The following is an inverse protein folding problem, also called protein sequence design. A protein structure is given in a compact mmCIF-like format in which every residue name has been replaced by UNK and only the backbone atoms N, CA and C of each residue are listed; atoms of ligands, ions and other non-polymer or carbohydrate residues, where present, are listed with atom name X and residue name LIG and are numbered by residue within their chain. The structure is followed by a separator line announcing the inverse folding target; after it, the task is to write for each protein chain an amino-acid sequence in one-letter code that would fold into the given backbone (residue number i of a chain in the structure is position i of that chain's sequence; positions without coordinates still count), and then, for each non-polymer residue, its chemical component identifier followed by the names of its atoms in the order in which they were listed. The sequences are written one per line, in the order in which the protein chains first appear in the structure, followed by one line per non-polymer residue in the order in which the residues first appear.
data_IF_261686421183
#
_entry.id   IF_261686421183
#
_cell.length_a   1.000
_cell.length_b   1.000
_cell.length_c   1.000
_cell.angle_alpha   90.00
_cell.angle_beta   90.00
_cell.angle_gamma   90.00
#
_symmetry.space_group_name_H-M   'P 1'
#
loop_
_entity.id
_entity.type
_entity.pdbx_description
1 polymer ?
#
# COMPACT_ATOMS: atom_id res chain seq x y z
N UNK A 1 -1.60 14.93 -34.97
CA UNK A 1 -1.65 16.24 -35.36
C UNK A 1 -0.26 16.85 -35.38
N UNK A 2 0.43 16.41 -33.93
CA UNK A 2 1.84 17.50 -33.37
C UNK A 2 2.48 16.39 -33.21
N UNK A 3 2.43 15.07 -33.98
CA UNK A 3 3.68 14.33 -33.98
C UNK A 3 5.12 15.19 -34.96
N UNK A 4 6.14 15.28 -34.32
CA UNK A 4 7.02 15.59 -34.80
C UNK A 4 7.90 14.59 -35.91
N UNK A 5 8.62 15.01 -36.87
CA UNK A 5 9.38 13.92 -37.59
C UNK A 5 10.18 13.14 -36.74
N UNK A 6 10.62 13.51 -35.28
CA UNK A 6 11.48 12.68 -34.50
C UNK A 6 10.53 11.92 -33.14
N UNK A 7 9.46 11.79 -33.49
CA UNK A 7 8.29 10.90 -32.83
C UNK A 7 7.71 9.95 -33.30
N UNK A 8 7.40 8.67 -32.91
CA UNK A 8 6.61 7.50 -33.14
C UNK A 8 5.65 7.42 -32.35
N UNK A 9 4.50 6.83 -32.99
CA UNK A 9 3.55 6.45 -32.24
C UNK A 9 3.61 4.92 -31.94
N UNK A 10 4.14 4.45 -30.60
CA UNK A 10 4.29 2.81 -30.24
C UNK A 10 3.02 1.76 -29.85
N UNK A 11 2.01 2.94 -28.72
CA UNK A 11 1.14 2.27 -28.49
C UNK A 11 0.34 3.69 -27.49
N UNK A 12 -0.61 2.63 -26.47
CA UNK A 12 -1.29 3.42 -25.90
C UNK A 12 -0.85 3.26 -24.54
N UNK A 13 -0.77 4.11 -23.03
CA UNK A 13 -0.77 3.97 -21.75
C UNK A 13 -2.20 4.09 -21.25
N UNK A 14 -2.40 3.24 -20.19
CA UNK A 14 -3.78 3.66 -19.49
C UNK A 14 -3.61 3.28 -18.26
N UNK A 15 -3.64 4.00 -17.43
CA UNK A 15 -3.84 3.70 -15.60
C UNK A 15 -4.52 4.99 -15.26
N UNK A 16 -5.84 3.70 -14.61
CA UNK A 16 -6.92 4.82 -14.20
C UNK A 16 -7.16 4.54 -12.69
N UNK A 17 -6.35 4.30 -12.09
CA UNK A 17 -6.20 3.99 -10.94
C UNK A 17 -5.75 2.27 -9.98
N UNK A 18 -5.82 2.23 -8.88
CA UNK A 18 -5.24 1.16 -7.89
C UNK A 18 -6.77 0.79 -7.14
N UNK A 19 -6.29 -0.61 -6.79
CA UNK A 19 -6.92 -0.97 -5.90
C UNK A 19 -8.65 -1.89 -6.64
N UNK A 20 -8.25 -1.82 -7.72
CA UNK A 20 -9.33 -2.44 -9.17
C UNK A 20 -10.33 -3.56 -8.03
N UNK A 21 -11.08 -4.03 -7.81
CA UNK A 21 -11.71 -5.31 -7.07
C UNK A 21 -12.94 -5.66 -8.08
N UNK A 22 -13.15 -5.11 -9.39
CA UNK A 22 -14.45 -5.36 -10.33
C UNK A 22 -13.59 -5.60 -11.55
N UNK A 23 -13.93 -6.95 -12.14
CA UNK A 23 -13.94 -7.29 -13.68
C UNK A 23 -14.42 -6.50 -14.24
N UNK A 24 -15.66 -6.77 -14.33
CA UNK A 24 -16.81 -5.48 -15.22
C UNK A 24 -15.60 -4.28 -14.93
N UNK A 25 -15.44 -3.59 -14.23
CA UNK A 25 -14.80 -2.49 -14.14
C UNK A 25 -13.17 -2.55 -15.61
N UNK A 26 -12.51 -3.54 -15.15
CA UNK A 26 -11.63 -3.46 -16.10
C UNK A 26 -11.99 -3.92 -17.56
N UNK A 27 -12.72 -4.65 -17.82
CA UNK A 27 -13.73 -4.92 -19.13
C UNK A 27 -14.21 -3.57 -19.85
N UNK A 28 -14.80 -2.78 -18.94
CA UNK A 28 -15.04 -1.32 -19.38
C UNK A 28 -13.68 -0.92 -19.62
N UNK A 29 -12.74 -0.52 -19.36
CA UNK A 29 -11.50 -0.32 -19.75
C UNK A 29 -11.15 -0.65 -20.85
N UNK A 30 -10.89 -2.07 -21.02
CA UNK A 30 -10.44 -2.80 -22.04
C UNK A 30 -11.67 -2.80 -23.32
N UNK A 31 -12.53 -2.43 -22.93
CA UNK A 31 -13.38 -1.94 -24.33
C UNK A 31 -13.46 -0.48 -24.94
N UNK A 32 -12.92 0.58 -24.21
CA UNK A 32 -13.13 2.25 -24.05
C UNK A 32 -11.31 1.81 -24.60
N UNK A 33 -10.33 1.18 -24.59
CA UNK A 33 -8.65 0.87 -25.10
C UNK A 33 -9.16 0.59 -26.36
N UNK A 34 -9.69 -0.61 -26.54
CA UNK A 34 -9.81 -1.17 -28.43
C UNK A 34 -10.95 0.02 -28.62
N UNK A 35 -11.73 0.85 -28.44
CA UNK A 35 -12.32 2.13 -29.06
C UNK A 35 -11.43 3.11 -29.79
N UNK A 36 -10.26 3.16 -29.18
CA UNK A 36 -9.18 4.32 -28.97
C UNK A 36 -8.51 3.45 -30.15
N UNK A 37 -7.93 2.30 -30.30
CA UNK A 37 -7.20 1.49 -31.14
C UNK A 37 -7.87 1.66 -32.10
N UNK A 38 -8.98 1.41 -32.51
CA UNK A 38 -9.65 1.11 -33.81
C UNK A 38 -9.79 2.42 -34.32
N UNK A 39 -10.14 3.33 -33.84
CA UNK A 39 -10.07 4.76 -34.23
C UNK A 39 -8.77 5.38 -34.84
N UNK A 40 -7.54 5.18 -33.68
CA UNK A 40 -6.12 5.85 -34.40
C UNK A 40 -5.33 4.76 -35.35
N UNK A 41 -6.14 3.58 -35.43
CA UNK A 41 -5.56 2.04 -36.65
C UNK A 41 -6.25 3.06 -38.02
N UNK A 42 -7.85 3.26 -37.87
CA UNK A 42 -8.24 3.31 -39.09
C UNK A 42 -7.73 4.82 -39.59
N UNK A 43 -7.55 5.70 -38.38
CA UNK A 43 -7.66 7.47 -39.19
C UNK A 43 -6.04 7.48 -39.72
N UNK A 44 -5.45 7.21 -38.51
CA UNK A 44 -3.65 7.08 -39.10
C UNK A 44 -2.99 5.80 -39.57
N UNK A 45 -3.81 4.79 -40.18
CA UNK A 45 -3.06 3.90 -40.71
C UNK A 45 -1.93 3.24 -40.01
N UNK A 46 -1.78 3.21 -38.55
CA UNK A 46 -0.96 2.87 -37.92
C UNK A 46 -1.32 1.54 -37.94
N UNK A 47 -0.38 0.35 -37.32
CA UNK A 47 -0.46 -0.73 -37.18
C UNK A 47 0.71 -1.02 -36.03
N UNK A 48 0.59 -2.25 -35.46
CA UNK A 48 1.85 -2.82 -34.21
C UNK A 48 1.57 -2.12 -32.97
N UNK A 49 0.04 -1.73 -32.64
CA UNK A 49 0.38 -0.52 -31.74
C UNK A 49 0.24 -1.50 -30.11
N UNK A 50 1.31 -1.44 -29.27
CA UNK A 50 1.81 -1.39 -28.13
C UNK A 50 0.52 -1.27 -27.04
N UNK A 51 0.04 -2.03 -26.36
CA UNK A 51 -1.09 -1.43 -24.77
C UNK A 51 -0.01 -1.86 -23.62
N UNK A 52 0.20 -0.36 -22.99
CA UNK A 52 1.06 -0.64 -21.52
C UNK A 52 -0.32 -0.33 -20.84
N UNK A 53 -0.59 -1.03 -19.68
CA UNK A 53 -1.90 -1.25 -19.22
C UNK A 53 -1.18 -1.54 -17.52
N UNK A 54 -1.97 -0.24 -16.72
CA UNK A 54 -2.31 -0.52 -15.41
C UNK A 54 -3.20 -0.99 -14.84
N UNK A 55 -2.81 -2.53 -14.21
CA UNK A 55 -4.20 -3.19 -13.97
C UNK A 55 -4.94 -2.36 -12.71
N UNK A 56 -4.21 -2.05 -12.06
CA UNK A 56 -4.28 -1.45 -10.46
C UNK A 56 -4.89 -2.84 -9.58
N UNK A 57 -3.86 -3.66 -9.56
CA UNK A 57 -4.49 -5.23 -8.97
C UNK A 57 -4.56 -4.44 -7.62
N UNK A 58 -6.16 -5.53 -7.16
CA UNK A 58 -5.89 -5.06 -5.19
C UNK A 58 -4.97 -5.52 -4.39
N UNK A 59 -4.37 -5.22 -2.81
CA UNK A 59 -4.35 -5.80 -2.15
C UNK A 59 -5.02 -5.93 -0.81
N UNK A 60 -5.05 -6.97 -0.64
CA UNK A 60 -6.21 -7.38 0.74
C UNK A 60 -5.16 -7.09 2.73
N UNK A 61 -5.76 -5.21 2.36
CA UNK A 61 -4.86 -4.70 3.65
C UNK A 61 -5.76 -5.44 5.05
N UNK A 62 -6.91 -5.35 4.87
CA UNK A 62 -8.10 -5.36 6.46
C UNK A 62 -8.56 -6.99 6.53
N UNK A 63 -8.89 -7.12 7.42
CA UNK A 63 -9.15 -8.67 7.92
C UNK A 63 -10.81 -8.39 7.54
N UNK A 64 -11.95 -7.43 6.97
CA UNK A 64 -12.86 -7.51 6.77
C UNK A 64 -13.14 -7.55 4.96
N UNK A 65 -11.51 -7.95 4.47
CA UNK A 65 -11.59 -7.95 2.99
C UNK A 65 -11.55 -9.60 3.01
N UNK A 66 -12.36 -10.46 1.96
CA UNK A 66 -12.19 -11.55 1.27
C UNK A 66 -12.25 -11.43 0.06
N UNK A 67 -11.06 -12.45 -0.63
CA UNK A 67 -11.61 -12.32 -2.03
C UNK A 67 -10.49 -13.60 -2.72
N UNK A 68 -11.20 -13.66 -3.69
CA UNK A 68 -10.34 -15.49 -4.53
C UNK A 68 -9.50 -14.86 -5.45
N UNK A 69 -8.07 -14.40 -4.90
CA UNK A 69 -6.92 -13.63 -5.94
C UNK A 69 -6.85 -14.52 -7.44
N UNK A 70 -6.93 -15.82 -7.00
CA UNK A 70 -7.01 -16.74 -8.37
C UNK A 70 -7.47 -16.90 -9.10
N UNK A 71 -8.89 -16.00 -8.97
CA UNK A 71 -10.03 -16.54 -9.59
C UNK A 71 -10.37 -15.06 -10.42
N UNK A 72 -9.91 -13.86 -9.63
CA UNK A 72 -9.22 -12.47 -10.08
C UNK A 72 -8.44 -12.54 -11.36
N UNK A 73 -7.46 -12.52 -10.84
CA UNK A 73 -6.28 -12.79 -11.84
C UNK A 73 -6.42 -13.87 -13.48
N UNK A 74 -7.08 -14.81 -13.06
CA UNK A 74 -6.95 -15.93 -14.02
C UNK A 74 -8.45 -14.67 -15.11
N UNK A 75 -9.62 -14.01 -14.40
CA UNK A 75 -10.43 -13.33 -15.37
C UNK A 75 -9.33 -12.45 -15.73
N UNK A 76 -9.05 -11.73 -15.29
CA UNK A 76 -8.12 -10.89 -15.82
C UNK A 76 -7.22 -11.16 -17.42
N UNK A 77 -6.43 -12.12 -16.80
CA UNK A 77 -5.92 -12.74 -18.00
C UNK A 77 -6.61 -13.54 -19.01
N UNK A 78 -7.60 -13.64 -18.88
CA UNK A 78 -8.54 -14.54 -20.20
C UNK A 78 -9.06 -12.88 -20.83
N UNK A 79 -9.78 -11.88 -20.24
CA UNK A 79 -10.25 -10.55 -20.74
C UNK A 79 -8.70 -10.24 -21.75
N UNK A 80 -7.55 -10.18 -20.81
CA UNK A 80 -6.54 -9.63 -21.92
C UNK A 80 -6.40 -10.30 -23.09
N UNK A 81 -6.28 -11.92 -23.19
CA UNK A 81 -6.03 -12.52 -24.25
C UNK A 81 -7.73 -12.78 -25.25
N UNK A 82 -8.59 -12.07 -25.19
CA UNK A 82 -9.79 -11.98 -25.39
C UNK A 82 -10.35 -10.67 -26.04
N UNK A 83 -9.35 -9.60 -25.68
CA UNK A 83 -9.79 -8.32 -25.83
C UNK A 83 -8.54 -7.87 -26.97
N UNK A 84 -7.40 -8.17 -26.37
CA UNK A 84 -6.33 -8.00 -27.33
C UNK A 84 -5.16 -8.94 -27.49
N UNK A 85 -5.80 -9.83 -28.47
CA UNK A 85 -5.82 -11.30 -29.51
C UNK A 85 -4.34 -10.73 -30.10
N UNK A 86 -3.16 -11.08 -30.50
CA UNK A 86 -2.45 -10.34 -31.12
C UNK A 86 -1.76 -9.52 -30.99
N UNK A 87 -1.90 -8.50 -29.97
CA UNK A 87 -1.71 -7.18 -29.82
C UNK A 87 -0.20 -7.82 -28.10
N UNK A 88 0.54 -7.00 -28.27
CA UNK A 88 1.81 -6.85 -27.10
C UNK A 88 1.11 -6.08 -26.41
N UNK A 89 0.96 -6.34 -24.94
CA UNK A 89 0.15 -5.95 -23.62
C UNK A 89 1.26 -6.12 -22.63
N UNK A 90 1.54 -4.86 -22.01
CA UNK A 90 2.61 -4.60 -20.79
C UNK A 90 1.74 -4.67 -20.13
N UNK A 91 2.03 -4.91 -18.89
CA UNK A 91 1.26 -4.61 -17.56
C UNK A 91 2.56 -4.10 -16.68
N UNK A 92 1.47 -2.74 -15.99
CA UNK A 92 2.41 -2.62 -14.74
C UNK A 92 1.98 -2.73 -13.63
N UNK A 93 2.92 -3.37 -12.78
CA UNK A 93 2.15 -3.93 -11.70
C UNK A 93 3.21 -3.69 -10.73
N UNK A 94 3.07 -2.74 -9.66
CA UNK A 94 3.90 -2.76 -8.25
C UNK A 94 2.64 -2.65 -7.09
N UNK A 95 2.20 -2.53 -6.64
CA UNK A 95 1.44 -2.74 -5.31
C UNK A 95 1.37 -4.12 -4.73
N UNK A 96 0.68 -4.92 -5.96
CA UNK A 96 0.34 -6.05 -5.49
C UNK A 96 1.73 -7.23 -5.79
N UNK A 97 2.48 -7.52 -6.59
CA UNK A 97 3.70 -7.49 -6.20
C UNK A 97 4.37 -7.97 -5.18
N UNK A 98 4.61 -6.46 -4.17
CA UNK A 98 5.46 -6.11 -3.60
C UNK A 98 4.67 -5.96 -1.99
N UNK A 99 3.38 -6.00 -1.57
CA UNK A 99 2.81 -5.62 -0.67
C UNK A 99 3.16 -6.55 0.38
N UNK A 100 2.60 -7.59 0.28
CA UNK A 100 2.33 -8.74 0.75
C UNK A 100 4.27 -9.37 1.45
N UNK A 101 5.66 -8.91 0.84
CA UNK A 101 6.83 -9.56 1.43
C UNK A 101 7.14 -8.47 2.50
N UNK A 102 6.08 -7.12 2.81
CA UNK A 102 6.69 -6.60 3.49
C UNK A 102 5.96 -6.73 5.07
N UNK A 103 6.72 -6.37 6.18
CA UNK A 103 5.85 -6.09 7.04
C UNK A 103 6.32 -5.10 8.13
N UNK A 104 5.67 -4.02 9.27
CA UNK A 104 5.77 -3.17 9.83
C UNK A 104 6.15 -3.74 11.41
N UNK A 105 7.36 -3.97 12.11
CA UNK A 105 7.34 -4.06 13.63
C UNK A 105 7.27 -2.19 14.12
N UNK A 106 6.41 -3.02 15.41
CA UNK A 106 6.43 -1.79 15.98
C UNK A 106 5.71 -2.23 17.92
N UNK A 107 6.41 -1.54 18.61
CA UNK A 107 5.96 -2.36 19.96
C UNK A 107 5.12 -0.95 20.87
N UNK A 108 3.75 -1.46 21.89
CA UNK A 108 3.71 -0.97 22.89
C UNK A 108 4.18 -0.05 23.53
N UNK A 109 4.34 1.42 23.53
CA UNK A 109 5.51 2.44 24.38
C UNK A 109 4.30 3.28 25.69
N UNK A 110 2.79 2.92 25.86
CA UNK A 110 2.55 3.29 26.60
C UNK A 110 0.98 2.70 26.74
N UNK A 111 0.11 2.17 27.83
CA UNK A 111 -1.19 1.96 27.92
C UNK A 111 -2.09 2.90 28.81
N UNK A 112 -3.38 3.03 28.62
CA UNK A 112 -3.63 3.84 29.17
C UNK A 112 -5.25 3.24 29.57
N UNK A 113 -5.84 3.14 30.81
CA UNK A 113 -7.71 3.13 30.96
C UNK A 113 -8.11 4.22 31.48
N UNK A 114 -9.33 4.69 30.95
CA UNK A 114 -9.88 5.39 31.36
C UNK A 114 -11.31 4.86 30.97
N UNK A 115 -12.40 5.97 31.80
CA UNK A 115 -13.87 5.17 31.30
C UNK A 115 -14.69 4.76 29.79
N UNK A 116 -13.56 5.44 28.93
CA UNK A 116 -13.93 5.51 27.39
C UNK A 116 -13.43 4.46 26.86
N UNK A 117 -12.28 4.04 27.62
CA UNK A 117 -12.05 2.47 27.20
C UNK A 117 -10.62 1.78 27.65
N UNK A 118 -10.07 0.94 27.14
CA UNK A 118 -8.35 0.59 26.54
C UNK A 118 -7.73 1.29 25.46
N UNK A 119 -6.51 2.05 26.20
CA UNK A 119 -5.54 2.58 24.90
C UNK A 119 -4.24 1.82 24.75
N UNK A 120 -3.83 1.84 23.52
CA UNK A 120 -2.19 1.20 23.64
C UNK A 120 -1.10 2.12 22.51
N UNK A 121 -0.23 3.09 22.74
CA UNK A 121 0.39 3.49 22.13
C UNK A 121 1.29 2.91 21.74
N UNK A 122 1.83 2.93 20.51
CA UNK A 122 2.84 1.68 19.77
C UNK A 122 3.83 3.50 19.82
N UNK A 123 5.04 2.76 19.46
CA UNK A 123 6.27 3.88 19.13
C UNK A 123 6.26 4.19 17.65
N UNK A 124 5.12 3.73 16.67
CA UNK A 124 5.26 4.59 15.54
C UNK A 124 4.31 5.35 15.52
N UNK A 125 3.56 5.22 14.01
CA UNK A 125 1.84 5.38 14.18
C UNK A 125 2.22 5.77 12.13
N UNK A 126 0.97 6.63 12.26
CA UNK A 126 0.73 7.13 10.64
C UNK A 126 2.07 7.89 9.89
N UNK A 127 3.35 8.32 10.47
CA UNK A 127 4.43 8.64 10.04
C UNK A 127 4.91 7.47 9.63
N UNK A 128 5.27 6.26 10.17
CA UNK A 128 5.31 4.62 9.10
C UNK A 128 4.81 4.14 8.33
N UNK A 129 3.06 3.93 9.05
CA UNK A 129 2.36 3.21 8.61
C UNK A 129 1.05 3.81 8.09
N UNK A 130 0.97 3.97 6.48
CA UNK A 130 -0.29 4.04 5.88
C UNK A 130 -0.75 2.85 5.35
N UNK A 131 -1.79 2.52 5.20
CA UNK A 131 -2.44 1.66 4.06
C UNK A 131 -3.82 2.02 3.17
N UNK A 132 -3.70 2.23 1.95
CA UNK A 132 -4.36 2.47 0.95
C UNK A 132 -6.14 2.51 1.63
N UNK A 133 -6.69 3.35 1.18
CA UNK A 133 -8.41 3.21 2.30
C UNK A 133 -8.46 3.15 3.60
N UNK A 134 -7.23 2.88 4.49
CA UNK A 134 -7.37 3.55 6.12
C UNK A 134 -6.96 4.54 6.07
N UNK A 135 -7.99 5.06 6.87
CA UNK A 135 -8.32 6.03 7.62
C UNK A 135 -9.10 6.40 9.31
N UNK A 136 -8.05 7.09 9.95
CA UNK A 136 -8.39 6.93 11.58
C UNK A 136 -8.79 5.29 12.19
N UNK A 137 -8.50 4.33 11.71
CA UNK A 137 -8.94 3.50 12.40
C UNK A 137 -10.61 2.72 11.77
N UNK A 138 -10.84 3.29 11.23
CA UNK A 138 -11.95 2.29 10.82
C UNK A 138 -11.95 1.11 10.02
N UNK A 139 -10.90 0.80 9.58
CA UNK A 139 -10.63 -0.74 9.05
C UNK A 139 -9.82 -1.39 9.95
N UNK A 140 -9.80 -2.57 9.92
CA UNK A 140 -8.62 -3.13 11.29
C UNK A 140 -7.49 -3.70 10.20
N UNK A 141 -6.29 -3.46 10.34
CA UNK A 141 -5.34 -3.69 9.40
C UNK A 141 -4.72 -5.11 9.72
N UNK A 142 -4.82 -6.13 8.91
CA UNK A 142 -3.92 -7.53 9.18
C UNK A 142 -2.73 -7.58 10.08
N UNK A 143 -2.68 -7.68 11.09
CA UNK A 143 -1.56 -8.10 12.49
C UNK A 143 -1.26 -8.98 12.80
N UNK A 144 -0.45 -8.92 13.46
CA UNK A 144 -0.09 -10.06 14.77
C UNK A 144 0.70 -9.41 16.09
N UNK A 145 0.52 -10.29 17.52
CA UNK A 145 0.94 -9.75 18.46
C UNK A 145 2.27 -10.83 18.72
N UNK A 146 3.81 -10.79 18.37
CA UNK A 146 4.34 -11.49 18.61
C UNK A 146 4.16 -12.20 20.46
N UNK A 147 4.82 -13.58 20.64
CA UNK A 147 4.65 -14.25 22.12
C UNK A 147 3.39 -13.86 22.97
N UNK A 148 2.42 -13.80 22.45
CA UNK A 148 0.92 -13.57 22.80
C UNK A 148 -0.01 -14.76 22.83
N UNK A 149 -0.19 -15.79 23.84
CA UNK A 149 -1.57 -16.33 23.76
C UNK A 149 -3.10 -15.81 24.22
N UNK A 150 -3.74 -16.27 23.74
CA UNK A 150 -5.24 -16.19 23.62
C UNK A 150 -5.92 -16.20 24.92
N UNK A 151 -5.49 -15.62 25.76
CA UNK A 151 -6.29 -16.18 27.03
C UNK A 151 -7.62 -15.41 27.26
N UNK A 152 -6.93 -14.35 28.01
CA UNK A 152 -8.83 -12.90 28.00
C UNK A 152 -8.33 -11.84 26.74
N UNK A 153 -9.29 -11.76 26.36
CA UNK A 153 -9.49 -10.48 25.23
C UNK A 153 -10.06 -9.40 25.86
N UNK A 154 -9.33 -8.20 25.46
CA UNK A 154 -9.98 -7.34 26.27
C UNK A 154 -10.40 -6.19 24.87
N UNK A 155 -11.02 -4.87 24.63
CA UNK A 155 -10.94 -3.99 23.64
C UNK A 155 -10.09 -3.05 23.64
N UNK A 156 -9.48 -2.61 22.69
CA UNK A 156 -8.54 -1.69 22.83
C UNK A 156 -8.27 -1.08 21.59
N UNK A 157 -8.03 0.38 21.93
CA UNK A 157 -7.69 1.32 20.31
C UNK A 157 -6.40 2.08 20.56
N UNK A 158 -5.49 1.41 19.30
CA UNK A 158 -4.57 1.46 18.95
C UNK A 158 -3.85 2.72 18.34
N UNK A 159 -3.14 3.78 18.71
CA UNK A 159 -3.07 5.19 18.48
C UNK A 159 -1.38 4.74 17.99
N UNK A 160 -0.85 5.47 17.10
CA UNK A 160 0.24 5.91 17.28
C UNK A 160 1.00 7.03 17.77
N UNK A 161 2.44 7.52 17.78
CA UNK A 161 2.89 8.15 18.89
C UNK A 161 3.15 9.63 18.49
N UNK A 162 2.16 10.01 17.65
CA UNK A 162 1.96 11.37 17.08
C UNK A 162 1.27 12.00 17.69
N UNK A 163 1.26 13.54 18.27
CA UNK A 163 0.30 14.60 18.98
C UNK A 163 -0.43 15.04 17.86
N UNK A 164 -1.26 14.10 16.92
CA UNK A 164 -2.80 14.36 15.93
C UNK A 164 -3.53 13.41 16.76
N UNK A 165 -4.77 13.86 16.39
CA UNK A 165 -6.31 13.15 16.54
C UNK A 165 -6.06 12.39 15.38
N UNK A 166 -5.38 12.52 14.52
CA UNK A 166 -5.49 11.68 13.16
C UNK A 166 -4.78 10.00 13.17
N UNK A 167 -3.69 10.15 14.30
CA UNK A 167 -2.92 9.08 14.44
C UNK A 167 -3.43 7.70 15.24
N UNK A 168 -4.65 7.48 14.77
CA UNK A 168 -5.26 6.33 15.20
C UNK A 168 -5.03 4.59 14.50
N UNK A 169 -4.79 4.03 14.68
CA UNK A 169 -4.12 2.52 13.52
C UNK A 169 -5.26 1.69 13.86
N UNK A 170 -6.10 1.12 14.70
CA UNK A 170 -6.99 0.56 14.50
C UNK A 170 -7.77 1.01 15.72
N UNK A 171 -9.21 0.97 15.71
CA UNK A 171 -10.35 0.78 16.90
C UNK A 171 -10.99 -0.52 17.40
N UNK A 172 -11.43 0.06 18.39
CA UNK A 172 -12.36 -1.39 19.40
C UNK A 172 -12.28 -2.54 18.61
N UNK A 173 -11.10 -3.10 19.20
CA UNK A 173 -10.12 -4.38 18.50
C UNK A 173 -10.28 -5.38 19.82
N UNK A 174 -10.50 -6.74 19.35
CA UNK A 174 -10.02 -7.58 20.37
C UNK A 174 -9.08 -8.10 20.88
N UNK A 175 -8.39 -7.96 21.76
CA UNK A 175 -6.64 -8.54 21.87
C UNK A 175 -6.63 -9.45 23.14
N UNK A 176 -5.23 -10.14 23.59
CA UNK A 176 -4.93 -10.39 24.56
C UNK A 176 -4.75 -8.56 25.11
N UNK A 177 -4.61 -9.43 26.80
CA UNK A 177 -4.34 -8.11 27.78
C UNK A 177 -2.63 -7.56 27.73
N UNK A 178 -2.73 -6.62 26.95
CA UNK A 178 -1.58 -5.66 26.40
C UNK A 178 -0.63 -5.27 27.82
N UNK A 179 0.63 -5.71 27.41
CA UNK A 179 1.98 -5.04 28.49
C UNK A 179 2.75 -3.90 27.48
N UNK A 180 3.50 -3.08 27.89
CA UNK A 180 4.80 -2.37 27.58
C UNK A 180 5.58 -3.39 27.55
N UNK A 181 6.23 -3.01 26.20
CA UNK A 181 7.05 -3.87 24.47
C UNK A 181 6.16 -4.78 24.08
N UNK A 182 5.02 -5.26 24.27
CA UNK A 182 4.64 -6.12 23.15
C UNK A 182 4.42 -5.48 21.73
N UNK A 183 5.02 -6.53 20.94
CA UNK A 183 5.53 -6.32 19.52
C UNK A 183 4.20 -6.52 18.70
N UNK A 184 3.80 -5.71 17.98
CA UNK A 184 2.59 -5.66 16.94
C UNK A 184 3.57 -6.06 15.15
N UNK A 185 3.41 -6.68 14.84
CA UNK A 185 3.84 -6.99 13.41
C UNK A 185 2.84 -6.49 12.41
N UNK A 186 2.75 -5.69 11.52
CA UNK A 186 1.55 -5.13 11.19
C UNK A 186 1.91 -6.02 9.39
N UNK A 187 1.01 -6.46 8.73
CA UNK A 187 1.31 -7.38 7.36
C UNK A 187 0.91 -6.36 6.22
N UNK A 188 1.43 -6.75 4.84
CA UNK A 188 1.38 -6.12 3.33
C UNK A 188 1.83 -4.73 3.86
N UNK A 189 3.02 -4.40 4.09
CA UNK A 189 3.13 -3.07 4.24
C UNK A 189 4.88 -3.03 2.92
N UNK A 190 5.36 -3.43 2.28
CA UNK A 190 5.90 -3.91 1.29
C UNK A 190 6.27 -2.94 0.29
N UNK A 191 4.97 -1.91 0.07
CA UNK A 191 4.60 -1.15 -1.03
C UNK A 191 4.00 0.03 -0.66
N UNK A 192 4.53 0.95 -0.51
CA UNK A 192 4.29 2.52 -0.48
C UNK A 192 4.05 3.17 0.93
N UNK A 193 3.72 1.82 2.07
CA UNK A 193 3.28 1.82 3.49
C UNK A 193 4.11 3.03 4.36
N UNK A 194 5.59 3.08 3.45
CA UNK A 194 6.29 3.98 5.11
C UNK A 194 6.66 5.31 3.88
N UNK A 195 6.39 5.26 2.86
CA UNK A 195 6.57 6.63 2.00
C UNK A 195 5.62 7.44 1.38
N UNK A 196 4.26 6.38 1.74
CA UNK A 196 3.09 7.85 1.74
C UNK A 196 2.90 8.05 2.97
N UNK A 197 3.29 7.54 4.17
CA UNK A 197 3.69 7.90 5.30
C UNK A 197 3.78 9.63 6.12
N UNK A 198 3.22 10.54 6.41
CA UNK A 198 3.25 11.97 7.19
C UNK A 198 4.88 11.87 7.77
N UNK A 199 5.83 11.77 7.09
CA UNK A 199 7.53 11.01 7.99
C UNK A 199 8.05 12.38 8.66
N UNK A 200 7.59 13.60 7.64
CA UNK A 200 8.26 14.98 8.24
C UNK A 200 7.50 15.83 9.49
N UNK A 201 6.48 15.20 9.99
CA UNK A 201 5.71 15.63 10.78
C UNK A 201 5.81 15.67 11.92
N UNK A 202 5.84 16.65 13.14
CA UNK A 202 6.65 16.42 14.19
C UNK A 202 8.36 16.02 14.37
N UNK A 203 8.94 15.93 13.17
CA UNK A 203 10.61 15.31 13.18
C UNK A 203 10.37 13.50 14.09
N UNK A 204 9.98 13.23 13.77
CA UNK A 204 10.00 11.80 14.24
C UNK A 204 10.73 11.49 13.26
N UNK A 205 11.68 10.08 13.62
CA UNK A 205 12.62 9.65 12.51
C UNK A 205 11.83 8.73 11.68
N UNK A 206 12.31 8.18 10.55
CA UNK A 206 12.01 6.90 10.03
C UNK A 206 12.43 5.79 10.24
N UNK A 207 11.32 4.88 10.16
CA UNK A 207 11.88 3.37 10.66
C UNK A 207 13.35 3.16 9.77
N UNK A 208 13.38 1.97 10.18
CA UNK A 208 14.85 1.30 9.66
C UNK A 208 14.29 0.21 8.85
N UNK A 209 15.10 0.00 7.95
CA UNK A 209 14.57 -1.24 6.60
C UNK A 209 15.92 -2.56 6.63
N UNK A 210 14.74 -3.29 7.40
CA UNK A 210 15.69 -4.64 7.50
C UNK A 210 15.05 -5.58 5.96
N UNK A 211 16.38 -6.38 5.00
CA UNK A 211 15.81 -7.39 4.79
C UNK A 211 16.42 -8.82 5.19
N UNK A 212 14.98 -9.27 4.83
CA UNK A 212 15.53 -11.13 5.26
C UNK A 212 15.53 -11.28 4.05
N UNK A 213 16.30 -12.39 3.82
CA UNK A 213 17.24 -13.20 3.01
C UNK A 213 18.00 -14.59 3.21
N UNK A 214 17.25 -15.80 2.95
CA UNK A 214 17.82 -17.07 3.56
C UNK A 214 17.99 -17.07 4.81
N UNK A 215 17.22 -16.59 5.76
CA UNK A 215 16.92 -16.67 7.69
C UNK A 215 18.60 -15.43 8.14
N UNK A 216 18.81 -14.85 7.23
CA UNK A 216 20.26 -13.56 7.40
C UNK A 216 19.01 -12.34 7.10
N UNK A 217 19.52 -11.65 8.24
CA UNK A 217 18.79 -10.12 8.36
C UNK A 217 20.43 -8.95 7.53
N UNK A 218 19.73 -8.53 6.48
CA UNK A 218 20.24 -7.39 6.41
C UNK A 218 20.10 -5.66 7.03
N UNK A 219 20.71 -5.38 7.12
CA UNK A 219 20.29 -3.71 7.49
C UNK A 219 20.40 -2.90 5.86
N UNK A 220 19.26 -2.84 5.11
CA UNK A 220 19.34 -2.00 4.24
C UNK A 220 19.37 -0.18 3.99
N UNK A 221 18.73 0.27 5.15
CA UNK A 221 18.39 1.58 5.57
C UNK A 221 18.28 1.53 7.25
N UNK A 222 19.21 2.55 7.60
CA UNK A 222 19.47 3.28 8.93
C UNK A 222 18.54 3.74 9.31
N UNK A 223 17.82 4.19 10.24
CA UNK A 223 16.87 5.26 10.91
C UNK A 223 17.03 6.48 10.23
N UNK A 224 16.35 7.54 9.52
CA UNK A 224 16.80 8.97 9.00
C UNK A 224 16.19 9.87 10.24
N UNK A 225 16.81 10.49 10.64
CA UNK A 225 16.33 11.64 11.41
C UNK A 225 15.75 12.83 10.78
N UNK A 226 14.89 12.54 10.94
CA UNK A 226 13.71 14.30 9.96
C UNK A 226 13.97 15.12 10.65
N UNK A 227 14.46 15.69 11.84
CA UNK A 227 14.47 16.90 12.11
C UNK A 227 15.65 17.35 11.61
N UNK A 228 16.45 16.45 10.51
CA UNK A 228 17.88 17.70 9.64
C UNK A 228 16.94 17.89 9.22
N UNK A 229 15.71 17.83 8.17
CA UNK A 229 15.18 18.35 7.41
C UNK A 229 14.29 19.42 7.56
N UNK A 230 13.73 19.37 8.52
CA UNK A 230 13.13 20.62 9.27
C UNK A 230 13.25 21.65 9.77
N UNK A 231 15.07 21.37 10.18
CA UNK A 231 15.38 22.55 10.71
C UNK A 231 16.20 23.38 9.29
N UNK A 232 15.93 25.01 9.57
CA UNK A 232 16.78 25.34 8.95
C UNK A 232 18.13 25.68 8.83
N UNK A 233 18.94 25.39 7.32
CA UNK A 233 20.55 25.56 7.62
C UNK A 233 20.68 27.21 7.69
N UNK A 234 21.07 27.19 8.87
CA UNK A 234 21.63 28.35 9.25
C UNK A 234 23.05 28.19 8.39
N UNK A 235 22.98 28.84 7.45
CA UNK A 235 24.91 28.51 6.51
C UNK A 235 25.80 28.57 7.33
N UNK A 236 26.41 27.27 7.48
CA UNK A 236 27.62 27.89 8.85
C UNK A 236 28.51 28.78 7.88
N UNK A 237 29.05 29.83 8.47
CA UNK A 237 30.07 30.74 8.45
C UNK A 237 31.27 29.60 8.28
#
# INVERSE_FOLDING_TARGET
ENLTEFMTLTGIELFSGTQKHSIKRIVNEFTLVNEIFDYIENTYKLTDLELEYGPGLPVYYFEEESFNEEEFLNEVKNNIHTFFKGRKVILEIGRSLVANCGEYITKVVDLKENKTGKYAIIDGGINHLVYYGGTMGMMRPKFEILNKSNTKENIYNIFGSLCTINDIIVKNVSLPELEINDTFVFKNTGAYSVTEGINLFLSRDMPKVLLLKNKNVLLVRDNINTYKLNSPNYGGK
#
